data_IF_345165118555
#
_entry.id   IF_345165118555
#
_cell.length_a   1.000
_cell.length_b   1.000
_cell.length_c   1.000
_cell.angle_alpha   90.00
_cell.angle_beta   90.00
_cell.angle_gamma   90.00
#
_symmetry.space_group_name_H-M   'P 1'
#
loop_
_entity.id
_entity.type
_entity.pdbx_description
1 polymer ?
#
# COMPACT_ATOMS: atom_id res chain seq x y z
N UNK A 1 -15.81 -1.69 -1.73
CA UNK A 1 -17.00 -1.22 -1.44
C UNK A 1 -17.75 -0.81 -2.98
N UNK A 2 -18.52 -1.02 -2.74
CA UNK A 2 -20.16 -1.00 -4.41
C UNK A 2 -20.91 0.18 -3.81
N UNK A 3 -20.82 0.94 -4.12
CA UNK A 3 -21.75 2.28 -3.98
C UNK A 3 -22.60 2.49 -5.71
N UNK A 4 -23.95 2.92 -5.30
CA UNK A 4 -24.54 3.56 -6.82
C UNK A 4 -24.25 4.75 -6.77
N UNK A 5 -23.87 5.77 -7.76
CA UNK A 5 -23.25 6.70 -8.03
C UNK A 5 -24.68 7.64 -7.84
N UNK A 6 -25.27 8.51 -7.09
CA UNK A 6 -26.55 9.56 -6.65
C UNK A 6 -26.02 10.78 -5.96
N UNK A 7 -26.75 11.71 -6.54
CA UNK A 7 -26.34 12.70 -6.34
C UNK A 7 -26.77 13.76 -4.88
N UNK A 8 -28.48 12.86 -4.98
CA UNK A 8 -28.42 12.87 -3.36
C UNK A 8 -27.92 12.11 -2.21
N UNK A 9 -27.15 10.89 -2.77
CA UNK A 9 -26.44 10.62 -1.96
C UNK A 9 -25.03 11.31 -1.31
N UNK A 10 -24.48 11.78 -2.42
CA UNK A 10 -23.30 12.68 -2.54
C UNK A 10 -23.76 14.16 -1.44
N UNK A 11 -24.73 14.64 -1.78
CA UNK A 11 -25.18 15.79 -0.90
C UNK A 11 -25.92 15.60 0.42
N UNK A 12 -26.02 14.27 0.60
CA UNK A 12 -26.53 13.99 2.00
C UNK A 12 -25.09 13.54 2.86
N UNK A 13 -24.12 13.18 1.83
CA UNK A 13 -22.56 12.55 2.46
C UNK A 13 -21.90 13.77 2.69
N UNK A 14 -21.92 14.83 2.17
CA UNK A 14 -21.66 16.43 2.06
C UNK A 14 -21.93 16.51 3.25
N UNK A 15 -23.65 16.90 3.56
CA UNK A 15 -24.37 17.77 4.60
C UNK A 15 -23.54 17.16 6.01
N UNK A 16 -23.65 15.73 6.05
CA UNK A 16 -23.15 15.07 7.59
C UNK A 16 -22.11 15.36 7.64
N UNK A 17 -21.02 15.50 6.70
CA UNK A 17 -19.27 15.62 7.28
C UNK A 17 -19.04 16.27 8.24
N UNK A 18 -19.60 17.53 8.62
CA UNK A 18 -19.16 18.05 10.10
C UNK A 18 -20.22 17.64 11.11
N UNK A 19 -21.26 16.63 11.17
CA UNK A 19 -22.14 16.72 12.14
C UNK A 19 -21.65 15.09 12.54
N UNK A 20 -21.32 13.75 11.45
CA UNK A 20 -20.88 12.82 12.15
C UNK A 20 -19.43 12.86 11.82
N UNK A 21 -19.11 12.12 13.04
CA UNK A 21 -17.04 12.09 13.32
C UNK A 21 -17.02 10.90 13.22
N UNK A 22 -15.95 10.86 12.15
CA UNK A 22 -15.30 9.30 11.86
C UNK A 22 -14.50 9.34 12.88
N UNK A 23 -14.85 8.14 12.92
CA UNK A 23 -14.13 7.36 14.20
C UNK A 23 -12.48 7.38 14.06
N UNK A 24 -11.94 7.22 13.08
CA UNK A 24 -10.68 7.22 12.54
C UNK A 24 -10.06 8.23 11.90
N UNK A 25 -10.89 9.71 11.76
CA UNK A 25 -10.71 10.88 11.15
C UNK A 25 -10.28 10.58 9.31
N UNK A 26 -10.51 9.13 8.64
CA UNK A 26 -10.69 8.83 7.65
C UNK A 26 -12.02 8.91 6.87
N UNK A 27 -11.92 8.38 5.55
CA UNK A 27 -13.11 8.27 4.52
C UNK A 27 -14.00 6.69 5.25
N UNK A 28 -12.84 6.00 5.60
CA UNK A 28 -13.29 4.83 6.18
C UNK A 28 -14.46 4.50 7.57
N UNK A 29 -13.63 5.40 8.33
CA UNK A 29 -14.67 6.07 9.24
C UNK A 29 -15.88 6.71 9.25
N UNK A 30 -15.96 7.50 8.57
CA UNK A 30 -16.93 8.29 8.42
C UNK A 30 -18.30 7.67 7.50
N UNK A 31 -18.21 6.46 6.73
CA UNK A 31 -18.63 5.83 5.77
C UNK A 31 -19.34 4.83 6.67
N UNK A 32 -18.37 4.23 7.93
CA UNK A 32 -19.14 3.19 8.47
C UNK A 32 -20.08 3.83 9.76
N UNK A 33 -19.89 5.01 9.80
CA UNK A 33 -21.11 5.83 10.46
C UNK A 33 -22.21 5.90 10.07
N UNK A 34 -22.30 6.12 8.38
CA UNK A 34 -23.22 6.87 7.94
C UNK A 34 -23.68 5.47 7.54
N UNK A 35 -22.98 4.65 6.68
CA UNK A 35 -23.50 3.32 6.52
C UNK A 35 -23.22 2.34 7.35
N UNK A 36 -24.13 2.30 8.16
CA UNK A 36 -24.02 1.26 9.31
C UNK A 36 -24.27 0.05 9.40
N UNK A 37 -25.13 -0.53 7.85
CA UNK A 37 -25.42 -1.92 7.63
C UNK A 37 -25.06 -2.13 6.06
N UNK A 38 -23.80 -2.81 6.06
CA UNK A 38 -22.97 -3.48 4.95
C UNK A 38 -22.92 -4.71 4.43
N UNK A 39 -23.61 -4.74 2.96
CA UNK A 39 -23.39 -6.33 2.93
C UNK A 39 -21.74 -6.61 2.29
N UNK A 40 -21.52 -7.90 2.62
CA UNK A 40 -19.82 -8.36 2.92
C UNK A 40 -19.57 -9.31 1.68
N UNK A 41 -18.88 -8.11 0.96
CA UNK A 41 -17.82 -8.97 0.22
C UNK A 41 -16.99 -9.92 0.14
N UNK A 42 -16.35 -11.02 -0.75
CA UNK A 42 -15.66 -11.79 -0.08
C UNK A 42 -13.78 -11.29 -0.22
N UNK A 43 -13.24 -11.58 0.94
CA UNK A 43 -12.09 -10.71 1.10
C UNK A 43 -10.81 -10.71 0.60
N UNK A 44 -10.81 -11.66 -0.53
CA UNK A 44 -10.18 -11.78 -1.59
C UNK A 44 -10.64 -10.51 -3.13
N UNK A 45 -11.69 -10.08 -3.02
CA UNK A 45 -11.69 -8.54 -3.32
C UNK A 45 -11.46 -7.24 -3.30
N UNK A 46 -10.64 -6.92 -1.58
CA UNK A 46 -9.88 -5.91 -1.14
C UNK A 46 -8.89 -6.72 -0.42
N UNK A 47 -8.05 -7.39 -0.81
CA UNK A 47 -6.64 -8.20 0.21
C UNK A 47 -5.77 -7.19 0.86
N UNK A 48 -6.19 -7.09 2.30
CA UNK A 48 -4.76 -6.36 2.30
C UNK A 48 -3.12 -6.69 2.46
N UNK A 49 -2.36 -6.16 1.90
CA UNK A 49 -0.78 -5.75 2.70
C UNK A 49 -0.60 -5.72 3.77
N UNK A 50 -0.84 -6.59 5.38
CA UNK A 50 -0.63 -6.33 6.03
C UNK A 50 -0.24 -7.29 6.56
N UNK A 51 0.60 -7.36 8.01
CA UNK A 51 0.79 -8.44 8.30
C UNK A 51 0.56 -8.55 10.14
N UNK A 52 -0.06 -7.92 10.43
CA UNK A 52 -0.04 -7.38 11.92
C UNK A 52 0.09 -8.81 13.29
N UNK A 53 -0.50 -9.84 12.88
CA UNK A 53 0.24 -11.12 13.81
C UNK A 53 1.61 -11.17 14.19
N UNK A 54 2.35 -10.72 12.85
CA UNK A 54 3.67 -11.39 12.66
C UNK A 54 4.12 -12.40 12.94
N UNK A 55 3.35 -14.04 12.73
CA UNK A 55 3.59 -14.96 12.82
C UNK A 55 3.78 -15.52 11.13
N UNK A 56 5.07 -16.25 11.10
CA UNK A 56 5.52 -17.25 10.12
C UNK A 56 4.70 -17.13 8.72
N UNK A 57 3.49 -18.07 9.79
CA UNK A 57 2.46 -19.08 8.80
C UNK A 57 1.43 -17.55 7.97
N UNK A 58 1.10 -16.36 8.84
CA UNK A 58 0.66 -15.07 7.93
C UNK A 58 1.41 -14.66 6.79
N UNK A 59 2.67 -14.97 7.33
CA UNK A 59 3.83 -14.00 6.70
C UNK A 59 3.45 -14.99 4.97
N UNK A 60 4.28 -16.28 5.23
CA UNK A 60 3.54 -16.96 4.08
C UNK A 60 2.75 -17.45 3.26
N UNK A 61 1.23 -17.71 3.74
CA UNK A 61 0.07 -17.65 3.47
C UNK A 61 -0.23 -16.61 2.43
N UNK A 62 0.20 -14.94 3.03
CA UNK A 62 -0.37 -13.94 2.30
C UNK A 62 0.88 -13.38 1.07
N UNK A 63 2.11 -14.18 1.68
CA UNK A 63 3.50 -14.06 0.21
C UNK A 63 3.00 -15.11 -1.13
N UNK A 64 2.33 -16.27 -0.39
CA UNK A 64 1.56 -17.01 -1.63
C UNK A 64 0.50 -16.50 -2.33
N UNK A 65 -0.38 -16.24 -1.81
CA UNK A 65 -1.31 -15.06 -2.09
C UNK A 65 -1.24 -13.97 -2.84
N UNK A 66 0.14 -12.72 -2.59
CA UNK A 66 0.46 -11.77 -3.71
C UNK A 66 1.13 -11.98 -5.05
N UNK A 67 1.80 -13.18 -4.94
CA UNK A 67 2.57 -14.07 -5.93
C UNK A 67 2.18 -15.14 -6.52
N UNK A 68 0.42 -15.58 -6.08
CA UNK A 68 0.21 -16.73 -7.12
C UNK A 68 0.27 -16.63 -8.46
N UNK A 69 0.25 -17.25 -9.47
CA UNK A 69 -0.02 -17.15 -10.88
C UNK A 69 -0.32 -18.90 -11.38
N UNK A 70 -1.49 -18.98 -11.65
CA UNK A 70 -2.36 -17.94 -11.93
C UNK A 70 -3.09 -17.21 -10.68
N UNK A 71 -3.11 -16.05 -11.03
CA UNK A 71 -3.78 -14.87 -9.74
C UNK A 71 -4.63 -15.50 -9.19
N UNK A 72 -5.08 -15.71 -7.59
CA UNK A 72 -5.56 -16.10 -6.35
C UNK A 72 -6.52 -15.21 -5.75
N UNK A 73 -6.23 -13.83 -6.18
CA UNK A 73 -6.92 -12.74 -5.38
C UNK A 73 -7.52 -11.79 -6.77
N UNK A 74 -8.13 -11.21 -6.54
CA UNK A 74 -8.92 -10.56 -7.41
C UNK A 74 -8.45 -8.87 -7.23
N UNK A 75 -8.04 -8.59 -6.10
CA UNK A 75 -7.41 -7.10 -5.74
C UNK A 75 -6.44 -7.22 -4.44
N UNK A 76 -5.50 -6.49 -4.88
CA UNK A 76 -4.77 -6.43 -3.41
C UNK A 76 -4.45 -5.07 -2.72
N UNK A 77 -4.63 -4.56 -1.73
CA UNK A 77 -4.90 -3.32 -1.21
C UNK A 77 -3.70 -2.75 -0.13
N UNK A 78 -2.71 -2.20 -0.83
CA UNK A 78 -1.41 -1.83 -0.59
C UNK A 78 -1.49 -0.38 0.34
N UNK A 79 -1.75 -0.89 2.24
CA UNK A 79 -1.22 0.00 3.04
C UNK A 79 0.12 0.27 3.27
N UNK A 80 0.15 1.73 3.98
CA UNK A 80 1.69 1.76 4.23
C UNK A 80 2.45 2.83 3.27
N UNK A 81 3.42 2.87 2.75
CA UNK A 81 3.92 3.43 1.55
C UNK A 81 3.54 2.50 0.15
N UNK A 82 3.19 3.73 -0.17
CA UNK A 82 3.23 2.82 -1.91
C UNK A 82 4.00 2.63 -2.72
N UNK A 83 4.28 1.78 -3.43
CA UNK A 83 5.25 0.86 -4.35
C UNK A 83 5.70 1.88 -4.90
N UNK A 84 4.82 2.90 -5.83
CA UNK A 84 5.61 4.39 -6.26
C UNK A 84 6.71 5.02 -6.00
N UNK A 85 6.30 5.11 -4.29
CA UNK A 85 7.51 5.95 -3.21
C UNK A 85 8.34 5.24 -2.90
N UNK A 86 8.86 3.78 -3.43
CA UNK A 86 9.53 3.52 -3.22
C UNK A 86 10.26 2.91 -4.63
N UNK A 87 11.86 2.84 -4.47
CA UNK A 87 12.62 1.98 -5.28
C UNK A 87 12.05 0.80 -5.73
N UNK A 88 12.21 0.19 -7.05
CA UNK A 88 12.02 -1.10 -7.47
C UNK A 88 12.42 -1.89 -6.70
N UNK A 89 13.13 -2.21 -6.33
CA UNK A 89 14.70 -3.38 -5.87
C UNK A 89 14.09 -3.59 -4.54
N UNK A 90 13.29 -3.00 -3.96
CA UNK A 90 12.05 -3.83 -3.12
C UNK A 90 11.30 -2.74 -2.32
N UNK A 91 10.56 -3.49 -1.10
CA UNK A 91 9.41 -2.60 -0.32
C UNK A 91 10.11 -1.66 0.70
N UNK A 92 9.91 -0.15 0.46
CA UNK A 92 10.87 0.09 1.13
C UNK A 92 9.99 0.60 2.66
N UNK A 93 9.02 0.16 2.90
CA UNK A 93 8.32 -0.20 4.55
C UNK A 93 9.11 -1.02 5.09
N UNK A 94 10.35 -2.09 4.52
CA UNK A 94 11.34 -2.60 5.29
C UNK A 94 12.21 -1.61 6.21
N UNK A 95 12.20 -0.27 5.94
CA UNK A 95 13.49 0.64 6.39
C UNK A 95 12.34 1.46 7.69
N UNK A 96 11.78 0.88 7.87
CA UNK A 96 10.74 1.64 8.33
C UNK A 96 9.72 0.92 9.36
N UNK A 97 10.55 1.49 11.00
CA UNK A 97 9.96 0.04 12.38
C UNK A 97 8.44 0.02 12.21
N UNK A 98 7.82 1.16 11.77
CA UNK A 98 6.11 1.51 12.34
C UNK A 98 5.44 0.40 10.68
N UNK A 99 6.52 0.71 10.14
CA UNK A 99 5.29 0.31 8.31
C UNK A 99 6.06 -1.45 8.37
N UNK A 100 6.83 -1.82 8.89
CA UNK A 100 7.17 -3.29 8.70
C UNK A 100 6.00 -4.23 8.80
N UNK A 101 4.99 -3.67 9.64
CA UNK A 101 3.62 -4.58 9.42
C UNK A 101 3.07 -4.31 8.13
N UNK A 102 3.86 -3.79 7.06
CA UNK A 102 2.75 -3.44 5.82
C UNK A 102 3.77 -4.42 4.58
N UNK A 103 5.17 -4.42 4.96
CA UNK A 103 6.04 -4.29 4.02
C UNK A 103 5.76 -6.24 3.65
N UNK A 104 6.73 -5.97 2.34
CA UNK A 104 6.09 -7.17 1.34
C UNK A 104 7.04 -6.92 -0.04
N UNK A 105 8.18 -7.63 -0.33
CA UNK A 105 8.73 -7.89 -1.93
C UNK A 105 7.83 -8.44 -2.79
N UNK A 106 7.12 -9.27 -2.40
CA UNK A 106 6.11 -10.04 -3.31
C UNK A 106 5.17 -9.69 -3.57
N UNK A 107 4.61 -8.48 -2.80
CA UNK A 107 3.67 -7.91 -3.49
C UNK A 107 4.02 -6.40 -4.03
N UNK A 108 4.88 -5.85 -3.75
CA UNK A 108 5.64 -4.67 -4.52
C UNK A 108 6.34 -5.31 -5.55
N UNK A 109 6.57 -6.38 -5.67
CA UNK A 109 6.91 -7.25 -7.25
C UNK A 109 5.89 -6.90 -8.07
N UNK A 110 4.48 -7.74 -7.66
CA UNK A 110 3.36 -7.65 -8.38
C UNK A 110 2.94 -6.29 -8.49
N UNK A 111 2.91 -5.51 -8.14
CA UNK A 111 2.87 -3.99 -7.99
C UNK A 111 3.95 -3.39 -9.55
N UNK A 112 5.24 -4.27 -9.58
CA UNK A 112 5.46 -3.09 -10.06
C UNK A 112 5.48 -4.26 -11.68
N UNK A 113 4.93 -5.49 -11.54
CA UNK A 113 4.14 -5.59 -12.96
C UNK A 113 3.14 -5.33 -13.40
N UNK A 114 2.39 -4.23 -12.54
CA UNK A 114 1.24 -3.83 -13.30
C UNK A 114 1.56 -2.46 -13.85
N UNK A 115 2.48 -1.95 -12.97
CA UNK A 115 3.52 -0.72 -13.75
C UNK A 115 3.85 -0.55 -14.96
N UNK A 116 5.04 -1.66 -15.40
CA UNK A 116 5.03 -1.72 -16.38
C UNK A 116 4.22 -2.26 -17.74
N UNK A 117 3.23 -2.52 -17.51
CA UNK A 117 1.74 -2.78 -18.45
C UNK A 117 1.33 -1.49 -18.94
N UNK A 118 1.68 -0.48 -18.20
CA UNK A 118 0.73 0.97 -18.35
C UNK A 118 1.70 2.06 -19.27
N UNK A 119 0.50 2.82 -19.79
CA UNK A 119 1.24 3.59 -21.48
C UNK A 119 1.97 4.46 -20.31
N UNK A 120 2.85 4.96 -21.00
CA UNK A 120 3.81 5.95 -20.84
C UNK A 120 3.45 7.17 -19.87
N UNK A 121 2.18 7.94 -20.28
CA UNK A 121 1.85 9.03 -19.71
C UNK A 121 1.02 8.83 -18.27
N UNK A 122 0.80 7.28 -17.52
CA UNK A 122 0.40 7.02 -16.59
C UNK A 122 1.91 6.88 -15.31
N UNK A 123 2.72 6.04 -16.14
CA UNK A 123 4.45 5.81 -15.67
C UNK A 123 4.82 7.27 -15.21
N UNK A 124 4.39 8.03 -15.92
CA UNK A 124 5.07 9.74 -15.30
C UNK A 124 4.20 9.76 -14.16
N UNK A 125 3.56 9.87 -13.80
CA UNK A 125 2.47 10.22 -12.36
C UNK A 125 3.87 9.14 -11.53
N UNK A 126 4.42 8.25 -11.53
CA UNK A 126 5.16 7.20 -10.74
C UNK A 126 6.63 7.66 -10.44
N UNK A 127 7.13 8.96 -11.03
CA UNK A 127 8.33 9.36 -10.74
C UNK A 127 8.49 9.47 -9.58
N UNK A 128 9.65 9.63 -8.58
CA UNK A 128 9.98 10.19 -7.56
C UNK A 128 10.51 11.87 -7.40
N UNK A 129 9.91 12.33 -6.63
CA UNK A 129 10.87 13.90 -6.45
C UNK A 129 12.06 13.86 -5.70
N UNK A 130 12.61 14.84 -5.54
CA UNK A 130 14.07 15.08 -5.31
C UNK A 130 13.58 14.75 -3.77
N UNK A 131 13.17 15.11 -3.09
CA UNK A 131 12.43 15.09 -1.51
C UNK A 131 12.43 13.47 -1.22
N UNK A 132 11.45 12.67 -2.00
CA UNK A 132 11.48 11.90 -1.98
C UNK A 132 12.72 10.87 -2.35
N UNK A 133 13.47 10.82 -2.70
CA UNK A 133 14.63 10.45 -2.77
C UNK A 133 15.39 10.72 -1.82
N UNK A 134 15.46 11.76 -1.27
CA UNK A 134 16.63 11.95 -0.35
C UNK A 134 15.65 11.15 1.23
N UNK A 135 14.44 11.28 0.97
CA UNK A 135 13.92 10.26 1.97
C UNK A 135 14.38 8.77 2.04
N UNK A 136 14.42 8.70 0.41
CA UNK A 136 14.60 6.95 1.05
C UNK A 136 16.02 6.37 1.47
N UNK A 137 16.82 7.46 0.58
CA UNK A 137 18.39 7.37 1.07
C UNK A 137 18.45 8.06 3.02
N UNK A 138 17.57 8.46 3.44
CA UNK A 138 17.36 8.59 4.96
C UNK A 138 17.02 7.60 6.07
N UNK A 139 15.94 6.68 4.88
CA UNK A 139 15.18 5.72 5.69
C UNK A 139 16.32 4.88 5.59
N UNK A 140 17.09 4.05 4.60
CA UNK A 140 18.27 3.53 4.30
C UNK A 140 19.05 3.54 5.59
N UNK A 141 19.89 4.65 5.63
CA UNK A 141 21.05 4.96 6.30
C UNK A 141 20.58 5.08 7.86
N UNK A 142 19.16 5.10 8.35
CA UNK A 142 18.34 5.02 9.69
C UNK A 142 18.35 3.75 10.05
N UNK A 143 17.71 2.44 8.75
CA UNK A 143 17.76 1.38 9.35
C UNK A 143 18.94 0.65 9.22
N UNK A 144 20.07 1.16 8.39
CA UNK A 144 21.18 0.59 9.12
C UNK A 144 22.61 1.10 10.54
N UNK A 145 21.90 2.21 10.77
CA UNK A 145 22.41 2.62 12.06
C UNK A 145 21.43 1.84 13.17
N UNK A 146 20.28 1.59 13.11
CA UNK A 146 19.14 0.81 13.83
C UNK A 146 19.68 -0.82 13.92
N UNK A 147 20.49 -1.03 12.58
CA UNK A 147 20.79 -2.49 12.31
C UNK A 147 19.35 -3.65 12.35
N UNK A 148 18.65 -3.55 11.37
CA UNK A 148 17.59 -4.06 10.74
C UNK A 148 17.99 -5.68 10.82
N UNK A 149 17.32 -6.39 11.53
CA UNK A 149 17.86 -7.69 10.95
C UNK A 149 17.10 -8.01 9.89
N UNK A 150 16.65 -7.65 8.80
CA UNK A 150 16.09 -8.27 7.57
C UNK A 150 16.96 -7.66 6.13
N UNK A 151 17.82 -6.61 6.84
CA UNK A 151 19.00 -6.21 6.25
C UNK A 151 18.47 -5.65 4.51
N UNK A 152 17.32 -5.17 4.50
CA UNK A 152 16.83 -4.71 2.96
C UNK A 152 17.95 -3.25 2.86
N UNK A 153 17.98 -2.70 4.34
CA UNK A 153 18.51 -1.55 3.75
C UNK A 153 20.24 -1.60 3.09
N UNK A 154 20.86 -2.98 2.87
CA UNK A 154 21.79 -3.43 1.83
C UNK A 154 21.90 -3.69 0.48
N UNK A 155 20.55 -3.72 0.05
CA UNK A 155 20.10 -3.89 -1.43
C UNK A 155 20.22 -2.77 -1.61
N UNK A 156 21.20 -3.43 -3.05
CA UNK A 156 21.70 -2.33 -3.95
C UNK A 156 20.52 -1.55 -5.15
N UNK A 157 20.21 -0.22 -5.29
CA UNK A 157 19.37 0.19 -6.17
C UNK A 157 19.95 -0.15 -7.10
N UNK A 158 18.85 -0.56 -8.35
CA UNK A 158 19.24 -0.28 -10.22
C UNK A 158 18.03 0.33 -10.34
N UNK A 159 16.75 0.89 -10.05
CA UNK A 159 16.01 1.78 -10.04
C UNK A 159 16.45 2.95 -10.71
N UNK A 160 16.79 3.14 -12.14
CA UNK A 160 16.64 4.47 -12.80
C UNK A 160 16.37 5.65 -12.38
N UNK A 161 14.78 5.71 -11.67
CA UNK A 161 14.75 6.80 -11.10
C UNK A 161 15.09 7.63 -9.80
N UNK A 162 16.62 7.05 -9.26
CA UNK A 162 17.55 6.75 -8.24
C UNK A 162 18.09 8.37 -8.84
N UNK A 163 18.58 8.81 -10.09
CA UNK A 163 19.40 9.38 -10.64
C UNK A 163 18.19 10.70 -11.84
N UNK A 164 16.82 10.81 -12.01
CA UNK A 164 15.69 10.87 -12.79
C UNK A 164 15.32 12.34 -12.61
#
# INVERSE_FOLDING_TARGET
>A
MVIEPSDCTFRTLMKWRKEIVSYNGGDQGFLNEIFVWWHRLPRRVNFLKNFWSNKTAEITMKNHLFGADPPKLFSIHYLGLKPWLCYRDYDCNWNLQDQKVYASDVAHRRWWKVHDEMVEGLRAFCRLSPERRDGLERDRKHAEELNFGDRHWTIKITDSRRFA
#
